data_IF_559361609305
#
_entry.id   IF_559361609305
#
_cell.length_a   1.000
_cell.length_b   1.000
_cell.length_c   1.000
_cell.angle_alpha   90.00
_cell.angle_beta   90.00
_cell.angle_gamma   90.00
#
_symmetry.space_group_name_H-M   'P 1'
#
loop_
_entity.id
_entity.type
_entity.pdbx_description
1 polymer ?
#
# COMPACT_ATOMS: atom_id res chain seq x y z
N UNK A 1 -33.54 -6.10 -12.93
CA UNK A 1 -32.19 -6.22 -13.40
C UNK A 1 -31.34 -5.94 -12.23
N UNK A 2 -30.96 -6.65 -11.39
CA UNK A 2 -30.10 -5.72 -10.22
C UNK A 2 -28.72 -5.91 -10.44
N UNK A 3 -28.27 -4.41 -11.13
CA UNK A 3 -26.88 -3.96 -11.01
C UNK A 3 -25.96 -4.41 -9.95
N UNK A 4 -25.15 -5.46 -9.27
CA UNK A 4 -24.88 -5.75 -8.59
C UNK A 4 -23.80 -5.10 -7.61
N UNK A 5 -23.61 -4.07 -8.07
CA UNK A 5 -22.18 -3.07 -7.70
C UNK A 5 -22.67 -2.06 -7.04
N UNK A 6 -23.65 -1.37 -7.62
CA UNK A 6 -24.49 0.32 -6.69
C UNK A 6 -24.89 -0.22 -5.62
N UNK A 7 -25.44 -1.27 -5.59
CA UNK A 7 -26.67 -1.57 -4.62
C UNK A 7 -25.64 -2.20 -3.01
N UNK A 8 -24.29 -2.33 -3.25
CA UNK A 8 -23.43 -2.91 -2.33
C UNK A 8 -22.68 -2.00 -1.82
N UNK A 9 -22.61 -0.87 -2.43
CA UNK A 9 -21.85 0.43 -1.57
C UNK A 9 -21.67 0.91 -0.17
N UNK A 10 -23.16 1.32 0.16
CA UNK A 10 -23.49 1.94 1.24
C UNK A 10 -23.49 0.72 2.35
N UNK A 11 -24.36 -0.94 1.54
CA UNK A 11 -23.82 -2.03 2.57
C UNK A 11 -22.33 -2.03 3.01
N UNK A 12 -21.16 -2.16 2.33
CA UNK A 12 -19.96 -2.46 2.74
C UNK A 12 -19.36 -1.10 3.59
N UNK A 13 -19.60 0.31 3.27
CA UNK A 13 -19.04 0.64 4.14
C UNK A 13 -19.67 0.92 5.52
N UNK A 14 -20.98 0.76 5.87
CA UNK A 14 -21.57 0.69 6.85
C UNK A 14 -21.36 -0.49 7.58
N UNK A 15 -20.69 -1.63 6.64
CA UNK A 15 -20.64 -2.64 7.31
C UNK A 15 -19.12 -2.67 8.39
N UNK A 16 -18.05 -1.93 7.03
CA UNK A 16 -16.94 -1.67 7.88
C UNK A 16 -16.63 -1.20 8.97
N UNK A 17 -17.68 -0.15 9.20
CA UNK A 17 -17.72 0.68 10.09
C UNK A 17 -18.18 0.15 11.27
N UNK A 18 -19.05 -0.38 11.26
CA UNK A 18 -19.82 -1.52 12.19
C UNK A 18 -19.30 -2.23 12.97
N UNK A 19 -18.25 -3.18 12.00
CA UNK A 19 -17.23 -3.67 12.53
C UNK A 19 -15.83 -3.60 13.31
N UNK A 20 -15.17 -2.70 12.58
CA UNK A 20 -14.11 -1.82 12.98
C UNK A 20 -14.25 -0.70 14.15
N UNK A 21 -15.38 -0.26 14.61
CA UNK A 21 -15.61 0.74 15.12
C UNK A 21 -15.81 2.16 14.98
N UNK A 22 -15.30 2.59 13.15
CA UNK A 22 -14.77 3.53 13.04
C UNK A 22 -15.63 4.11 12.00
N UNK A 23 -15.62 5.83 11.71
CA UNK A 23 -16.94 6.93 11.64
C UNK A 23 -17.21 6.62 10.07
N UNK A 24 -18.17 6.92 10.02
CA UNK A 24 -18.86 6.42 8.35
C UNK A 24 -18.95 6.74 7.82
N UNK A 25 -18.30 8.08 7.36
CA UNK A 25 -17.75 9.19 5.84
C UNK A 25 -17.15 8.35 4.88
N UNK A 26 -17.40 7.43 4.67
CA UNK A 26 -16.44 6.74 3.35
C UNK A 26 -16.48 7.08 1.72
N UNK A 27 -16.26 7.11 1.20
CA UNK A 27 -16.35 7.34 -0.33
C UNK A 27 -16.12 5.93 -1.37
N UNK A 28 -16.73 5.60 -2.00
CA UNK A 28 -16.22 4.55 -3.07
C UNK A 28 -16.20 5.09 -4.10
N UNK A 29 -15.21 5.40 -5.07
CA UNK A 29 -14.67 5.53 -6.24
C UNK A 29 -14.73 4.41 -7.28
N UNK A 30 -15.48 4.36 -8.77
CA UNK A 30 -15.64 3.36 -9.81
C UNK A 30 -15.06 4.06 -10.56
N UNK A 31 -14.36 2.92 -11.45
CA UNK A 31 -13.39 3.16 -12.40
C UNK A 31 -11.94 3.62 -11.92
N UNK A 32 -11.40 4.92 -12.40
CA UNK A 32 -10.22 5.17 -11.97
C UNK A 32 -9.98 6.25 -10.88
N UNK A 33 -9.28 5.91 -9.49
CA UNK A 33 -9.19 7.03 -8.71
C UNK A 33 -7.79 7.96 -9.10
N UNK A 34 -7.18 9.47 -8.81
CA UNK A 34 -6.05 9.49 -8.64
C UNK A 34 -5.84 9.47 -7.71
N UNK A 35 -5.23 8.45 -7.64
CA UNK A 35 -4.45 7.54 -6.68
C UNK A 35 -3.23 8.59 -6.00
N UNK A 36 -2.11 9.13 -6.91
CA UNK A 36 -1.18 9.50 -6.28
C UNK A 36 -1.57 10.95 -5.99
N UNK A 37 -2.48 11.78 -6.41
CA UNK A 37 -3.26 12.93 -5.89
C UNK A 37 -3.97 12.63 -4.61
N UNK A 38 -4.64 11.38 -3.98
CA UNK A 38 -4.85 11.14 -2.44
C UNK A 38 -3.77 10.72 -1.79
N UNK A 39 -2.61 10.12 -2.29
CA UNK A 39 -1.77 9.52 -1.77
C UNK A 39 -0.66 11.21 -1.57
N UNK A 40 -0.71 12.16 -2.04
CA UNK A 40 0.27 13.25 -2.07
C UNK A 40 -0.29 14.36 -0.94
N UNK A 41 -1.59 14.09 -0.61
CA UNK A 41 -2.16 14.47 0.53
C UNK A 41 -1.61 13.70 2.08
N UNK A 42 -1.18 13.14 1.71
CA UNK A 42 -0.82 12.18 2.82
C UNK A 42 0.50 12.94 3.32
N UNK A 43 0.56 12.82 4.29
CA UNK A 43 2.01 13.71 5.54
C UNK A 43 1.51 15.08 5.35
N UNK A 44 1.01 15.73 4.78
CA UNK A 44 0.67 17.05 4.43
C UNK A 44 -0.63 17.30 5.33
N UNK A 45 -1.62 16.34 5.43
CA UNK A 45 -2.81 16.31 5.82
C UNK A 45 -3.19 15.03 7.30
N UNK A 46 -3.49 14.99 8.37
CA UNK A 46 -3.61 14.18 9.18
C UNK A 46 -4.66 13.06 8.81
N UNK A 47 -5.08 13.00 7.72
CA UNK A 47 -6.51 12.50 7.25
C UNK A 47 -6.61 11.17 6.97
N UNK A 48 -5.29 10.64 6.40
CA UNK A 48 -5.04 8.92 5.89
C UNK A 48 -4.06 8.36 6.80
N UNK A 49 -4.67 7.51 7.50
CA UNK A 49 -4.18 6.65 8.74
C UNK A 49 -3.85 5.58 7.88
N UNK A 50 -4.50 4.70 6.73
CA UNK A 50 -4.24 3.22 6.40
C UNK A 50 -3.58 3.56 4.50
N UNK A 51 -3.00 2.94 3.86
CA UNK A 51 -3.25 2.54 2.08
C UNK A 51 -3.13 1.17 2.09
N UNK A 52 -4.37 0.68 2.23
CA UNK A 52 -4.18 -0.96 1.70
C UNK A 52 -3.81 -1.02 -0.34
N UNK A 53 -3.12 -1.95 -0.53
CA UNK A 53 -3.05 -2.39 -1.86
C UNK A 53 -2.52 -3.70 -2.33
N UNK A 54 -2.93 -3.84 -3.19
CA UNK A 54 -2.49 -5.48 -3.86
C UNK A 54 -1.10 -5.92 -3.44
N UNK A 55 0.27 -5.04 -3.55
CA UNK A 55 1.39 -4.99 -3.23
C UNK A 55 1.76 -5.00 -4.71
N UNK A 56 1.42 -4.88 -5.98
CA UNK A 56 2.25 -4.04 -6.95
C UNK A 56 3.56 -3.27 -6.81
N UNK A 57 4.24 -3.82 -8.00
CA UNK A 57 5.70 -2.96 -7.41
C UNK A 57 5.23 -1.10 -7.47
N UNK A 58 4.59 -0.65 -8.36
CA UNK A 58 4.54 0.61 -8.44
C UNK A 58 3.64 1.15 -6.95
N UNK A 59 2.51 0.49 -6.99
CA UNK A 59 2.16 0.66 -5.41
C UNK A 59 2.97 0.62 -3.77
N UNK A 60 3.72 -0.64 -3.75
CA UNK A 60 4.67 -0.37 -2.78
C UNK A 60 6.11 0.88 -3.31
N UNK A 61 6.13 1.08 -3.71
CA UNK A 61 6.93 2.46 -4.23
C UNK A 61 6.17 3.29 -3.55
N UNK A 62 5.06 3.47 -4.05
CA UNK A 62 4.51 4.71 -3.66
C UNK A 62 4.14 4.86 -2.06
N UNK A 63 3.76 3.50 -1.47
CA UNK A 63 3.71 3.12 -0.09
C UNK A 63 5.09 3.95 0.46
N UNK A 64 6.13 3.53 0.08
CA UNK A 64 7.53 3.54 1.29
C UNK A 64 7.48 5.07 0.70
N UNK A 65 7.23 5.73 -0.58
CA UNK A 65 7.46 7.13 -0.28
C UNK A 65 6.27 8.12 0.22
N UNK A 66 5.55 7.66 0.91
CA UNK A 66 4.77 8.45 1.67
C UNK A 66 4.66 7.41 3.42
N UNK A 67 5.29 6.57 3.18
CA UNK A 67 5.63 6.21 4.56
C UNK A 67 4.48 5.56 5.06
N UNK A 68 3.76 4.39 4.68
CA UNK A 68 2.76 3.44 5.00
C UNK A 68 2.88 2.16 4.80
N UNK A 69 1.84 1.55 5.59
CA UNK A 69 2.19 -0.19 5.71
C UNK A 69 1.04 -0.27 4.17
N UNK A 70 1.52 -1.68 4.12
CA UNK A 70 0.09 -1.64 2.90
C UNK A 70 0.99 -3.94 2.37
N UNK A 71 0.18 -4.84 3.07
CA UNK A 71 -0.06 -5.88 2.42
C UNK A 71 -1.20 -6.47 2.11
N UNK A 72 -1.49 -6.25 1.21
CA UNK A 72 -2.92 -7.71 0.60
C UNK A 72 -2.56 -8.36 -0.90
N UNK A 73 -1.67 -9.32 -1.02
CA UNK A 73 -1.07 -9.65 -2.50
C UNK A 73 -2.21 -10.37 -2.92
N UNK A 74 -2.39 -10.15 -3.74
CA UNK A 74 -3.37 -11.47 -5.09
C UNK A 74 -3.03 -12.42 -5.81
N UNK A 75 -2.01 -11.97 -6.40
CA UNK A 75 -0.91 -13.35 -6.96
C UNK A 75 -0.15 -13.00 -7.75
N UNK A 76 0.85 -13.86 -8.18
CA UNK A 76 2.43 -13.41 -8.77
C UNK A 76 3.03 -13.10 -7.63
N UNK A 77 4.24 -12.03 -8.40
CA UNK A 77 5.27 -11.29 -8.00
C UNK A 77 4.76 -10.35 -7.07
N UNK A 78 2.93 -9.91 -6.62
CA UNK A 78 2.69 -9.24 -5.92
C UNK A 78 3.14 -10.12 -4.05
N UNK A 79 3.40 -11.57 -3.89
CA UNK A 79 3.48 -11.96 -2.99
C UNK A 79 4.74 -11.76 -2.02
N UNK A 80 5.70 -12.26 -3.08
CA UNK A 80 7.09 -11.19 -2.94
C UNK A 80 6.98 -9.45 -2.51
N UNK A 81 6.79 -9.04 -3.43
CA UNK A 81 6.43 -7.79 -2.93
C UNK A 81 6.02 -7.30 -1.41
N UNK A 82 4.86 -8.19 -0.93
CA UNK A 82 4.25 -8.37 0.60
C UNK A 82 4.91 -8.81 1.57
N UNK A 83 5.33 -9.95 1.13
CA UNK A 83 6.75 -10.36 2.24
C UNK A 83 7.85 -9.39 2.47
N UNK A 84 8.45 -8.69 0.71
CA UNK A 84 9.19 -7.85 1.08
C UNK A 84 9.36 -6.68 2.18
N UNK A 85 7.69 -6.18 2.07
CA UNK A 85 7.15 -4.72 2.61
C UNK A 85 6.87 -5.84 4.47
N UNK A 86 6.54 -6.76 4.56
CA UNK A 86 6.44 -7.61 5.91
C UNK A 86 7.65 -8.03 6.90
N UNK A 87 8.94 -8.06 6.00
CA UNK A 87 10.09 -7.71 6.37
C UNK A 87 10.54 -6.30 6.92
N UNK A 88 10.42 -5.40 5.80
CA UNK A 88 10.42 -3.90 6.38
C UNK A 88 9.96 -3.70 7.83
N UNK A 89 8.76 -4.20 7.44
CA UNK A 89 7.73 -3.27 8.63
C UNK A 89 7.88 -4.07 9.86
N UNK A 90 8.27 -5.46 9.95
CA UNK A 90 8.20 -6.73 10.48
C UNK A 90 7.12 -7.26 10.60
N UNK A 91 6.05 -7.55 10.18
CA UNK A 91 5.01 -7.49 10.59
C UNK A 91 4.95 -8.98 9.63
N UNK A 92 5.60 -10.02 8.90
CA UNK A 92 5.64 -11.14 9.07
C UNK A 92 6.62 -12.32 9.03
N UNK A 93 6.99 -13.06 9.68
CA UNK A 93 8.00 -13.90 9.92
C UNK A 93 7.80 -14.90 8.63
N UNK A 94 9.20 -15.71 8.02
CA UNK A 94 9.53 -16.06 6.62
C UNK A 94 8.56 -17.64 6.85
N UNK A 95 7.00 -17.23 6.21
CA UNK A 95 6.16 -18.82 5.81
C UNK A 95 6.75 -18.70 4.37
N UNK A 96 6.68 -19.79 4.26
CA UNK A 96 6.51 -20.23 2.63
C UNK A 96 4.98 -20.14 1.95
N UNK A 97 4.98 -19.82 0.53
CA UNK A 97 3.70 -19.16 -0.21
C UNK A 97 3.05 -20.36 -0.06
N UNK A 98 1.92 -20.08 1.13
CA UNK A 98 0.58 -20.83 0.38
C UNK A 98 -0.51 -20.00 0.31
N UNK A 99 -1.83 -20.55 -0.56
CA UNK A 99 -2.65 -19.51 -1.13
C UNK A 99 -3.26 -19.18 0.40
N UNK A 100 -3.15 -17.11 0.23
CA UNK A 100 -3.51 -16.54 1.24
C UNK A 100 -4.70 -16.66 1.12
N UNK A 101 -5.86 -17.54 1.67
CA UNK A 101 -6.96 -17.38 1.86
C UNK A 101 -7.55 -16.19 2.88
N UNK A 102 -7.66 -15.48 2.96
CA UNK A 102 -8.07 -13.78 3.80
C UNK A 102 -9.74 -14.05 3.85
N UNK A 103 -10.01 -14.39 4.96
CA UNK A 103 -11.24 -14.33 5.92
C UNK A 103 -11.50 -12.41 6.06
N UNK A 104 -12.91 -12.56 6.14
CA UNK A 104 -13.41 -10.95 6.54
C UNK A 104 -12.66 -10.79 7.98
N UNK A 105 -12.58 -11.26 9.32
CA UNK A 105 -12.04 -10.66 10.46
C UNK A 105 -10.37 -10.60 9.88
N UNK A 106 -9.76 -11.51 9.22
CA UNK A 106 -8.32 -10.73 8.77
C UNK A 106 -8.28 -9.69 8.23
N UNK A 107 -9.30 -9.06 7.37
CA UNK A 107 -9.82 -7.62 6.76
C UNK A 107 -9.55 -6.62 7.90
N UNK A 108 -10.74 -7.05 9.05
CA UNK A 108 -11.20 -5.90 9.79
C UNK A 108 -9.74 -6.11 10.62
N UNK A 109 -9.23 -7.07 11.21
CA UNK A 109 -8.17 -6.92 12.18
C UNK A 109 -7.16 -6.59 11.45
N UNK A 110 -6.64 -6.76 10.22
CA UNK A 110 -6.01 -5.58 8.60
C UNK A 110 -6.03 -4.40 9.27
N UNK A 111 -7.29 -3.81 8.87
CA UNK A 111 -7.55 -2.65 8.97
C UNK A 111 -7.35 -1.96 9.98
N UNK A 112 -8.07 -2.26 11.47
CA UNK A 112 -7.48 -1.87 12.52
C UNK A 112 -6.35 -1.79 13.15
N UNK A 113 -5.87 -2.69 12.72
CA UNK A 113 -3.93 -2.59 13.07
C UNK A 113 -3.42 -1.51 11.90
N UNK A 114 -3.47 -1.64 11.09
CA UNK A 114 -3.36 -0.42 9.94
C UNK A 114 -3.65 1.11 10.49
N UNK A 115 -4.61 0.97 11.50
CA UNK A 115 -5.22 2.60 11.70
C UNK A 115 -4.63 2.79 12.78
N UNK A 116 -4.09 2.40 13.99
CA UNK A 116 -4.06 2.44 15.32
C UNK A 116 -3.13 1.78 15.75
N UNK A 117 -2.11 1.65 14.84
CA UNK A 117 -0.60 0.77 15.28
C UNK A 117 0.44 1.92 15.24
N UNK A 118 0.53 2.99 15.91
CA UNK A 118 1.50 3.61 16.41
C UNK A 118 3.12 3.40 15.57
N UNK A 119 3.65 2.07 16.27
CA UNK A 119 5.07 1.36 15.74
C UNK A 119 5.06 1.26 14.50
N UNK A 120 4.07 0.90 13.96
CA UNK A 120 3.94 0.19 12.36
C UNK A 120 4.13 1.72 11.53
N UNK A 121 3.42 2.84 12.17
CA UNK A 121 3.40 3.92 11.27
C UNK A 121 4.79 4.71 11.89
N UNK A 122 5.56 4.99 12.99
CA UNK A 122 6.41 5.41 12.80
C UNK A 122 7.69 4.69 12.12
N UNK A 123 7.94 2.78 11.99
CA UNK A 123 8.60 2.56 11.32
C UNK A 123 9.11 3.00 9.59
N UNK A 124 7.42 2.62 9.08
CA UNK A 124 7.26 3.41 7.99
C UNK A 124 7.60 5.27 7.57
N UNK A 125 7.37 6.05 8.65
CA UNK A 125 8.18 6.94 8.43
C UNK A 125 9.56 6.92 8.79
N UNK A 126 10.01 6.38 9.40
CA UNK A 126 11.18 6.43 9.45
C UNK A 126 12.25 5.47 8.42
N UNK A 127 11.84 4.12 7.30
CA UNK A 127 11.91 3.99 6.33
C UNK A 127 12.19 4.65 5.24
N UNK A 128 10.92 5.61 5.27
CA UNK A 128 10.90 6.78 4.20
C UNK A 128 11.95 7.84 4.35
N UNK A 129 12.48 8.21 5.56
CA UNK A 129 13.04 8.90 6.30
C UNK A 129 14.76 8.22 5.75
N UNK A 130 14.93 7.14 5.78
CA UNK A 130 16.09 6.55 5.61
C UNK A 130 16.32 6.54 4.42
N UNK A 131 15.06 6.52 3.09
CA UNK A 131 15.15 6.32 1.99
C UNK A 131 15.25 7.65 1.17
N UNK A 132 14.66 8.41 1.82
CA UNK A 132 14.50 9.84 0.75
C UNK A 132 14.70 10.77 1.72
N UNK A 133 15.42 10.63 2.96
CA UNK A 133 15.95 12.17 3.47
C UNK A 133 16.62 13.17 2.85
N UNK A 134 17.58 12.53 1.98
CA UNK A 134 18.42 13.50 0.83
C UNK A 134 17.54 13.47 -0.23
N UNK A 135 16.11 13.32 -0.47
CA UNK A 135 15.55 13.31 -1.77
C UNK A 135 15.58 11.56 -2.68
N UNK A 136 15.16 11.74 -3.65
CA UNK A 136 15.40 10.58 -4.58
C UNK A 136 16.69 10.77 -5.12
N UNK A 137 17.07 9.15 -5.07
CA UNK A 137 18.66 9.46 -6.07
C UNK A 137 18.95 10.20 -7.02
N UNK A 138 20.28 10.87 -6.71
CA UNK A 138 20.80 12.56 -7.12
C UNK A 138 20.11 13.04 -8.09
N UNK A 139 20.11 12.16 -9.32
CA UNK A 139 18.64 13.12 -10.93
C UNK A 139 18.34 11.58 -11.27
N UNK A 140 17.59 12.05 -12.27
CA UNK A 140 16.99 11.48 -13.62
C UNK A 140 18.41 10.95 -14.50
N UNK A 141 19.06 11.90 -14.48
CA UNK A 141 21.01 11.88 -14.60
C UNK A 141 21.09 10.43 -14.73
N UNK A 142 21.44 10.10 -13.21
CA UNK A 142 21.54 8.79 -12.35
C UNK A 142 21.00 7.20 -12.85
N UNK A 143 19.43 7.94 -12.80
CA UNK A 143 18.94 6.88 -13.65
C UNK A 143 19.08 6.11 -14.98
N UNK A 144 19.14 7.85 -15.71
CA UNK A 144 19.32 7.57 -17.10
C UNK A 144 20.90 7.09 -17.67
N UNK A 145 21.59 7.68 -17.01
CA UNK A 145 23.14 6.91 -17.12
C UNK A 145 23.02 4.88 -16.82
N UNK A 146 22.37 4.77 -15.38
CA UNK A 146 22.23 3.38 -15.64
C UNK A 146 20.95 2.78 -16.80
N UNK A 147 20.49 3.21 -17.48
CA UNK A 147 19.44 2.43 -18.40
C UNK A 147 20.54 2.58 -19.87
N UNK A 148 20.81 3.55 -19.68
CA UNK A 148 22.08 3.99 -21.14
C UNK A 148 22.85 2.49 -20.83
N UNK A 149 23.46 2.59 -19.93
CA UNK A 149 24.77 1.64 -19.84
C UNK A 149 24.38 0.60 -19.61
N UNK A 150 23.01 0.03 -19.01
CA UNK A 150 22.16 -1.54 -19.33
C UNK A 150 22.19 -1.83 -20.94
N UNK A 151 21.53 -0.74 -21.23
CA UNK A 151 21.26 -0.83 -23.31
C UNK A 151 22.81 -0.93 -23.88
N UNK A 152 24.05 -0.52 -23.50
CA UNK A 152 25.07 -0.59 -24.22
C UNK A 152 25.62 -1.84 -23.86
N UNK A 153 25.28 -2.69 -22.48
CA UNK A 153 25.56 -4.21 -22.63
C UNK A 153 24.84 -5.05 -23.27
N UNK A 154 23.83 -4.53 -24.11
CA UNK A 154 22.84 -5.69 -24.15
C UNK A 154 22.45 -5.74 -26.26
N UNK A 155 23.36 -4.60 -26.93
CA UNK A 155 23.60 -4.48 -27.93
C UNK A 155 24.49 -4.84 -28.95
N UNK A 156 26.17 -5.48 -27.79
CA UNK A 156 27.33 -5.84 -28.03
C UNK A 156 27.13 -7.39 -28.01
#
# INVERSE_FOLDING_TARGET
>A
MFNTCDDLEHPFIHYVANQTAMPTDGFIIRGWAPQLLILSHLGIHPSIGGFLSHCGWYLTVEAVCIGMPSPSPIRGDQILNAKLMGRFNKIQEDDEATEIITTKDDIIEAIERLMSDEELHERAKALRNKVFKHGFRASSLAAFKALRDFISQTVS
#
